data_IF_324552186937
#
_entry.id   IF_324552186937
#
_cell.length_a   1.000
_cell.length_b   1.000
_cell.length_c   1.000
_cell.angle_alpha   90.00
_cell.angle_beta   90.00
_cell.angle_gamma   90.00
#
_symmetry.space_group_name_H-M   'P 1'
#
loop_
_entity.id
_entity.type
_entity.pdbx_description
1 polymer ?
#
# COMPACT_ATOMS: atom_id res chain seq x y z
N UNK A 1 -27.54 2.17 28.84
CA UNK A 1 -27.06 2.39 27.96
C UNK A 1 -25.46 1.68 27.57
N UNK A 2 -26.02 0.25 27.03
CA UNK A 2 -24.94 -0.61 26.85
C UNK A 2 -23.57 0.01 25.25
N UNK A 3 -22.69 0.52 25.97
CA UNK A 3 -22.06 1.44 24.89
C UNK A 3 -20.95 -0.05 24.41
N UNK A 4 -21.40 -0.29 22.75
CA UNK A 4 -20.65 -0.95 22.18
C UNK A 4 -19.43 -0.53 21.70
N UNK A 5 -18.03 -1.43 22.34
CA UNK A 5 -17.06 -1.20 22.29
C UNK A 5 -16.63 -2.11 21.26
N UNK A 6 -16.26 -1.46 20.33
CA UNK A 6 -15.52 -2.50 19.24
C UNK A 6 -14.37 -2.30 19.28
N UNK A 7 -13.97 -3.72 19.57
CA UNK A 7 -13.19 -4.97 19.76
C UNK A 7 -12.17 -4.99 18.52
N UNK A 8 -11.86 -3.29 17.21
CA UNK A 8 -11.36 -3.51 16.34
C UNK A 8 -9.77 -4.31 16.94
N UNK A 9 -9.50 -5.03 17.15
CA UNK A 9 -8.10 -5.63 17.26
C UNK A 9 -7.30 -5.33 15.74
N UNK A 10 -7.96 -5.50 14.81
CA UNK A 10 -6.79 -5.13 13.55
C UNK A 10 -6.79 -3.21 14.09
N UNK A 11 -5.89 -3.06 14.69
CA UNK A 11 -5.08 -1.86 14.42
C UNK A 11 -5.42 -1.45 12.91
N UNK A 12 -6.08 -0.27 12.15
CA UNK A 12 -6.46 -0.27 11.10
C UNK A 12 -5.57 1.15 10.82
N UNK A 13 -3.75 -0.05 10.38
CA UNK A 13 -3.11 1.29 10.00
C UNK A 13 -3.29 2.08 9.26
N UNK A 14 -3.51 3.08 9.22
CA UNK A 14 -4.07 4.18 7.82
C UNK A 14 -3.23 4.33 7.19
N UNK A 15 -3.06 3.90 6.11
CA UNK A 15 -2.01 4.21 4.61
C UNK A 15 -1.96 5.08 4.94
N UNK A 16 -0.41 5.48 4.96
CA UNK A 16 0.29 6.49 4.72
C UNK A 16 0.68 6.73 3.80
N UNK A 17 0.07 6.46 1.87
CA UNK A 17 -0.12 6.88 0.92
C UNK A 17 -1.33 5.67 0.66
N UNK A 18 -1.45 6.32 -0.58
CA UNK A 18 -2.29 5.40 -1.68
C UNK A 18 -2.50 5.91 -3.26
N UNK A 19 -2.33 4.92 -4.24
CA UNK A 19 -2.26 5.70 -5.51
C UNK A 19 -3.09 4.59 -6.41
N UNK A 20 -3.60 4.67 -7.60
CA UNK A 20 -4.47 4.46 -8.44
C UNK A 20 -3.85 4.09 -9.79
N UNK A 21 -3.67 2.87 -10.37
CA UNK A 21 -3.39 2.90 -11.61
C UNK A 21 -4.94 2.24 -12.70
N UNK A 22 -5.56 2.92 -13.29
CA UNK A 22 -6.55 2.82 -14.00
C UNK A 22 -5.78 2.11 -15.36
N UNK A 23 -4.84 1.88 -15.52
CA UNK A 23 -4.47 0.45 -16.66
C UNK A 23 -4.69 -0.71 -16.27
N UNK A 24 -4.60 -0.88 -15.23
CA UNK A 24 -4.61 -2.09 -14.90
C UNK A 24 -5.41 -2.82 -13.57
N UNK A 25 -6.37 -1.47 -13.34
CA UNK A 25 -7.57 -1.56 -12.16
C UNK A 25 -7.10 -2.02 -11.36
N UNK A 26 -6.10 -1.74 -10.66
CA UNK A 26 -4.87 -1.62 -9.55
C UNK A 26 -5.02 -0.48 -8.62
N UNK A 27 -5.47 -0.47 -6.78
CA UNK A 27 -4.54 0.03 -5.89
C UNK A 27 -4.13 -0.24 -4.90
N UNK A 28 -3.06 0.48 -4.55
CA UNK A 28 -1.67 0.35 -4.10
C UNK A 28 -2.24 1.34 -2.43
N UNK A 29 -1.80 0.77 -1.63
CA UNK A 29 -1.59 1.43 -0.24
C UNK A 29 -0.66 0.44 0.42
N UNK A 30 -0.04 1.58 1.23
CA UNK A 30 1.30 1.15 1.49
C UNK A 30 1.44 1.95 3.43
N UNK A 31 1.44 1.25 4.43
CA UNK A 31 1.29 1.58 5.85
C UNK A 31 2.55 1.80 6.10
N UNK A 32 2.39 2.41 7.58
CA UNK A 32 3.87 2.72 8.63
C UNK A 32 4.30 1.88 9.00
N UNK A 33 4.40 0.44 9.09
CA UNK A 33 4.88 -0.62 9.25
C UNK A 33 5.42 -1.41 8.10
N UNK A 34 5.50 -0.44 6.85
CA UNK A 34 6.35 -1.13 5.87
C UNK A 34 5.56 -2.02 4.91
N UNK A 35 4.22 -2.67 4.88
CA UNK A 35 3.58 -2.92 4.41
C UNK A 35 2.98 -2.57 2.80
N UNK A 36 2.57 -2.89 1.91
CA UNK A 36 2.10 -2.25 0.70
C UNK A 36 1.47 -3.80 0.64
N UNK A 37 0.23 -2.79 0.24
CA UNK A 37 -1.48 -3.55 -0.18
C UNK A 37 -1.56 -3.74 -1.66
N UNK A 38 -1.84 -4.51 -2.79
CA UNK A 38 -2.73 -3.84 -4.19
C UNK A 38 -3.54 -5.09 -4.37
N UNK A 39 -4.58 -3.98 -4.06
CA UNK A 39 -6.01 -4.12 -4.33
C UNK A 39 -6.39 -4.43 -5.84
N UNK A 40 -7.14 -5.58 -6.64
CA UNK A 40 -7.65 -5.16 -7.50
C UNK A 40 -9.43 -4.56 -7.39
N UNK A 41 -9.34 -3.32 -7.84
CA UNK A 41 -10.40 -2.16 -7.88
C UNK A 41 -11.74 -2.69 -8.41
N UNK A 42 -12.02 -3.51 -9.31
CA UNK A 42 -13.26 -3.81 -9.26
C UNK A 42 -14.44 -4.99 -8.72
N UNK A 43 -12.57 -5.64 -8.38
CA UNK A 43 -13.37 -7.15 -7.93
C UNK A 43 -13.32 -6.63 -6.25
N UNK A 44 -12.86 -5.41 -5.74
CA UNK A 44 -12.52 -5.23 -4.17
C UNK A 44 -11.69 -6.19 -3.46
N UNK A 45 -10.82 -7.06 -4.22
CA UNK A 45 -9.71 -8.27 -3.67
C UNK A 45 -8.50 -8.05 -3.84
N UNK A 46 -7.74 -8.18 -2.20
CA UNK A 46 -6.39 -8.13 -2.26
C UNK A 46 -5.64 -9.16 -3.72
N UNK A 47 -5.08 -8.46 -4.23
CA UNK A 47 -4.07 -9.20 -5.05
C UNK A 47 -2.77 -9.94 -4.59
N UNK A 48 -1.74 -8.42 -3.87
CA UNK A 48 -0.72 -8.71 -3.31
C UNK A 48 -0.67 -8.22 -2.32
N UNK A 49 -0.03 -8.61 -1.15
CA UNK A 49 0.48 -8.01 0.03
C UNK A 49 2.42 -8.29 0.04
N UNK A 50 2.96 -7.35 0.25
CA UNK A 50 4.24 -6.77 0.27
C UNK A 50 4.72 -6.71 1.47
N UNK A 51 5.52 -7.17 2.52
CA UNK A 51 5.87 -6.84 3.99
C UNK A 51 7.34 -6.52 4.32
N UNK A 52 7.78 -5.07 4.25
CA UNK A 52 8.97 -4.84 4.23
C UNK A 52 10.01 -4.53 5.69
N UNK A 53 10.48 -5.36 6.02
CA UNK A 53 10.70 -5.52 7.70
C UNK A 53 12.14 -4.26 7.80
N UNK A 54 12.73 -4.04 7.13
CA UNK A 54 13.68 -3.26 7.38
C UNK A 54 13.74 -1.97 6.07
N UNK A 55 12.52 -1.73 5.53
CA UNK A 55 12.85 -0.28 5.17
C UNK A 55 11.88 0.92 5.68
N UNK A 56 11.48 0.21 6.87
CA UNK A 56 11.25 1.93 7.79
C UNK A 56 9.44 2.59 6.71
N UNK A 57 9.20 3.65 7.13
CA UNK A 57 7.81 4.24 6.77
C UNK A 57 7.98 4.45 5.31
N UNK A 58 7.17 4.15 4.44
CA UNK A 58 6.84 4.46 2.78
C UNK A 58 5.87 5.84 2.97
N UNK A 59 6.48 6.74 2.62
CA UNK A 59 5.72 7.85 2.27
C UNK A 59 5.07 7.61 1.09
N UNK A 60 5.41 7.78 -0.25
CA UNK A 60 4.27 7.86 -1.25
C UNK A 60 4.99 6.57 -1.67
N UNK A 61 3.94 5.92 -2.61
CA UNK A 61 3.43 4.98 -3.98
C UNK A 61 3.23 5.69 -4.92
N UNK A 62 4.07 5.87 -6.16
CA UNK A 62 3.56 6.32 -6.97
C UNK A 62 3.60 4.76 -8.16
N UNK A 63 2.43 4.66 -8.95
CA UNK A 63 2.48 3.65 -10.17
C UNK A 63 3.12 4.43 -11.40
N UNK A 64 3.76 3.20 -12.08
CA UNK A 64 4.22 3.74 -13.17
C UNK A 64 2.52 3.26 -14.53
N UNK A 65 1.86 4.32 -14.96
CA UNK A 65 1.24 3.88 -15.93
C UNK A 65 1.24 2.96 -17.35
N UNK A 66 2.51 2.67 -17.28
CA UNK A 66 2.79 2.13 -18.69
C UNK A 66 3.40 1.35 -18.58
N UNK A 67 4.33 1.04 -17.87
CA UNK A 67 4.85 -0.14 -16.87
C UNK A 67 3.92 -1.05 -15.87
N UNK A 68 3.74 -1.98 -15.39
CA UNK A 68 3.44 -2.85 -14.46
C UNK A 68 4.02 -2.70 -13.00
N UNK A 69 4.52 -1.33 -12.65
CA UNK A 69 5.59 -1.06 -12.05
C UNK A 69 5.03 -0.07 -10.93
N UNK A 70 4.92 -0.46 -9.89
CA UNK A 70 5.13 0.87 -8.50
C UNK A 70 6.33 1.20 -8.04
N UNK A 71 6.51 2.08 -7.89
CA UNK A 71 8.21 3.15 -7.23
C UNK A 71 7.72 3.58 -5.57
N UNK A 72 7.87 3.55 -4.48
CA UNK A 72 8.36 3.99 -3.85
C UNK A 72 9.48 4.80 -3.51
N UNK A 73 9.04 5.78 -2.49
CA UNK A 73 10.17 6.52 -2.01
C UNK A 73 9.78 6.49 -0.23
N UNK A 74 11.18 5.88 0.31
CA UNK A 74 11.94 6.56 1.96
C UNK A 74 12.17 7.53 1.89
N UNK A 75 12.13 8.08 3.20
CA UNK A 75 12.36 9.29 4.03
C UNK A 75 14.09 9.15 3.95
N UNK A 76 14.41 8.16 4.16
CA UNK A 76 16.19 8.17 4.08
C UNK A 76 16.76 7.40 3.09
N UNK A 77 16.01 7.05 1.93
CA UNK A 77 16.92 6.26 0.73
C UNK A 77 16.23 6.80 -0.27
N UNK A 78 16.81 7.86 -1.07
CA UNK A 78 16.35 8.38 -2.52
C UNK A 78 16.40 7.17 -3.35
N UNK A 79 16.80 6.26 -3.32
CA UNK A 79 16.31 4.93 -4.07
C UNK A 79 15.20 4.22 -4.58
N UNK A 80 14.66 4.80 -5.91
CA UNK A 80 13.28 3.86 -6.37
C UNK A 80 13.47 2.44 -6.49
N UNK A 81 12.50 1.88 -5.38
CA UNK A 81 12.74 0.33 -5.50
C UNK A 81 10.71 0.02 -6.43
N UNK A 82 11.37 -0.92 -7.38
CA UNK A 82 10.18 -1.34 -8.29
C UNK A 82 9.84 -2.50 -8.33
N UNK A 83 8.76 -2.84 -7.97
CA UNK A 83 7.86 -4.24 -8.01
C UNK A 83 7.30 -4.56 -9.92
N UNK A 84 7.93 -5.37 -10.20
CA UNK A 84 6.69 -5.92 -11.25
C UNK A 84 5.79 -6.89 -10.99
N UNK A 85 4.68 -7.28 -11.97
CA UNK A 85 3.68 -8.02 -11.33
C UNK A 85 3.53 -8.42 -13.02
#
# INVERSE_FOLDING_TARGET
>A
LCCFKWLDETARLTPSSIDYNKSFDQISTSHLNGTVKIYNASQYSLSYQYVFSNHGVLHQLKWNPTESNLVYKKKQHNTPFQFQF
#
